data_IF_010785510233
#
_entry.id   IF_010785510233
#
_cell.length_a   1.000
_cell.length_b   1.000
_cell.length_c   1.000
_cell.angle_alpha   90.00
_cell.angle_beta   90.00
_cell.angle_gamma   90.00
#
_symmetry.space_group_name_H-M   'P 1'
#
loop_
_entity.id
_entity.type
_entity.pdbx_description
1 polymer ?
#
# COMPACT_ATOMS: atom_id res chain seq x y z
N UNK A 1 -33.91 9.91 -21.12
CA UNK A 1 -33.62 10.00 -19.44
C UNK A 1 -32.33 9.17 -19.71
N UNK A 2 -30.93 10.29 -19.55
CA UNK A 2 -29.80 9.31 -19.36
C UNK A 2 -29.84 9.57 -17.99
N UNK A 3 -29.36 8.67 -16.93
CA UNK A 3 -29.15 8.83 -15.69
C UNK A 3 -27.87 9.52 -15.75
N UNK A 4 -27.63 10.20 -15.08
CA UNK A 4 -25.79 10.66 -15.08
C UNK A 4 -25.23 10.32 -14.06
N UNK A 5 -25.25 9.19 -13.87
CA UNK A 5 -24.71 8.81 -12.56
C UNK A 5 -23.86 7.11 -12.73
N UNK A 6 -23.86 6.77 -13.99
CA UNK A 6 -23.76 5.36 -14.69
C UNK A 6 -22.55 5.09 -15.00
N UNK A 7 -21.19 4.40 -14.77
CA UNK A 7 -20.11 4.26 -15.45
C UNK A 7 -20.04 3.44 -16.29
N UNK A 8 -20.12 3.66 -17.43
CA UNK A 8 -20.33 2.65 -19.03
C UNK A 8 -18.85 2.74 -19.86
N UNK A 9 -18.45 1.41 -19.94
CA UNK A 9 -17.83 0.63 -20.86
C UNK A 9 -18.60 -0.12 -22.18
N UNK A 10 -17.90 0.30 -23.48
CA UNK A 10 -18.53 0.00 -24.79
C UNK A 10 -17.39 -0.81 -25.39
N UNK A 11 -17.82 -1.84 -26.16
CA UNK A 11 -16.76 -2.58 -26.40
C UNK A 11 -15.40 -2.47 -26.15
N UNK A 12 -14.87 -2.36 -25.41
CA UNK A 12 -13.45 -2.11 -24.83
C UNK A 12 -12.47 -3.64 -25.21
N UNK A 13 -11.87 -3.53 -25.91
CA UNK A 13 -10.82 -4.28 -26.64
C UNK A 13 -9.43 -4.06 -26.02
N UNK A 14 -8.73 -5.18 -25.40
CA UNK A 14 -6.96 -4.90 -25.59
C UNK A 14 -6.28 -6.22 -25.81
N UNK A 15 -5.62 -5.89 -26.41
CA UNK A 15 -4.02 -7.28 -27.39
C UNK A 15 -3.06 -6.49 -26.32
N UNK A 16 -2.27 -7.69 -26.01
CA UNK A 16 -0.63 -7.68 -25.46
C UNK A 16 -0.09 -8.58 -26.90
N UNK A 17 0.66 -8.27 -27.71
CA UNK A 17 1.19 -9.08 -28.85
C UNK A 17 0.43 -10.02 -29.20
N UNK A 18 0.71 -11.45 -29.37
CA UNK A 18 -0.76 -12.33 -29.90
C UNK A 18 -1.49 -12.75 -28.86
N UNK A 19 -1.74 -12.13 -27.54
CA UNK A 19 -2.93 -12.61 -26.72
C UNK A 19 -3.61 -11.42 -26.20
N UNK A 20 -5.26 -11.79 -26.89
CA UNK A 20 -5.99 -11.01 -26.64
C UNK A 20 -6.29 -10.74 -24.95
N UNK A 21 -5.93 -10.02 -24.60
CA UNK A 21 -6.20 -9.76 -22.89
C UNK A 21 -7.82 -8.98 -22.54
N UNK A 22 -8.16 -8.39 -23.43
CA UNK A 22 -10.21 -7.93 -23.51
C UNK A 22 -10.78 -8.09 -24.98
N UNK A 23 -11.79 -8.66 -24.75
CA UNK A 23 -11.98 -8.72 -26.70
C UNK A 23 -13.74 -8.35 -26.38
N UNK A 24 -14.06 -6.73 -26.60
CA UNK A 24 -15.18 -6.36 -26.63
C UNK A 24 -15.87 -6.53 -25.53
N UNK A 25 -15.38 -6.20 -24.41
CA UNK A 25 -15.86 -6.11 -22.74
C UNK A 25 -16.71 -5.06 -22.87
N UNK A 26 -18.03 -5.30 -22.65
CA UNK A 26 -18.84 -4.08 -22.11
C UNK A 26 -19.30 -4.09 -21.02
N UNK A 27 -19.75 -2.75 -20.23
CA UNK A 27 -19.83 -3.12 -18.63
C UNK A 27 -20.39 -1.97 -18.11
N UNK A 28 -21.83 -2.00 -17.39
CA UNK A 28 -22.61 -0.56 -16.90
C UNK A 28 -22.35 -0.98 -15.19
N UNK A 29 -21.97 -0.02 -14.80
CA UNK A 29 -21.97 0.25 -12.99
C UNK A 29 -22.34 1.59 -12.46
N UNK A 30 -23.63 1.04 -11.67
CA UNK A 30 -24.22 1.91 -11.34
C UNK A 30 -23.58 2.49 -10.19
N UNK A 31 -23.89 4.13 -9.56
CA UNK A 31 -23.67 4.61 -8.99
C UNK A 31 -23.85 4.25 -7.30
N UNK A 32 -23.73 3.96 -6.09
CA UNK A 32 -23.89 2.98 -5.02
C UNK A 32 -23.48 1.67 -4.88
N UNK A 33 -23.44 1.12 -6.33
CA UNK A 33 -23.53 -0.51 -6.44
C UNK A 33 -21.72 -1.00 -6.34
N UNK A 34 -21.87 -1.96 -5.72
CA UNK A 34 -20.69 -2.90 -5.50
C UNK A 34 -20.59 -3.84 -6.90
N UNK A 35 -19.47 -3.38 -7.81
CA UNK A 35 -19.10 -4.79 -8.86
C UNK A 35 -17.88 -5.50 -8.46
N UNK A 36 -18.05 -6.58 -8.51
CA UNK A 36 -16.44 -7.50 -8.02
C UNK A 36 -16.56 -8.28 -9.31
N UNK A 37 -15.41 -8.49 -9.95
CA UNK A 37 -14.88 -8.86 -11.21
C UNK A 37 -14.07 -10.26 -10.71
N UNK A 38 -14.79 -11.12 -10.78
CA UNK A 38 -14.73 -12.25 -10.76
C UNK A 38 -14.14 -13.38 -12.13
N UNK A 39 -13.04 -14.58 -12.08
CA UNK A 39 -12.46 -15.11 -13.30
C UNK A 39 -11.49 -15.57 -12.58
N UNK A 40 -10.87 -16.87 -13.64
CA UNK A 40 -9.61 -17.51 -13.54
C UNK A 40 -8.64 -16.65 -14.22
N UNK A 41 -7.38 -17.14 -13.80
CA UNK A 41 -6.42 -15.92 -13.68
C UNK A 41 -5.90 -15.63 -15.60
N UNK A 42 -5.54 -14.85 -15.44
CA UNK A 42 -5.19 -14.51 -17.22
C UNK A 42 -6.78 -14.16 -18.51
N UNK A 43 -7.97 -14.07 -17.61
CA UNK A 43 -9.09 -13.45 -18.33
C UNK A 43 -9.30 -12.06 -18.01
N UNK A 44 -8.54 -11.41 -18.57
CA UNK A 44 -8.04 -10.10 -18.54
C UNK A 44 -8.55 -9.10 -17.11
N UNK A 45 -9.01 -9.62 -16.17
CA UNK A 45 -9.29 -8.60 -14.69
C UNK A 45 -8.31 -7.34 -14.60
N UNK A 46 -7.51 -7.96 -14.39
CA UNK A 46 -6.30 -6.91 -14.13
C UNK A 46 -5.95 -5.87 -15.61
N UNK A 47 -6.51 -6.36 -16.47
CA UNK A 47 -6.41 -5.63 -17.90
C UNK A 47 -7.16 -4.16 -17.88
N UNK A 48 -8.48 -4.71 -17.27
CA UNK A 48 -9.54 -4.02 -17.11
C UNK A 48 -9.74 -2.79 -16.01
N UNK A 49 -9.40 -3.27 -15.28
CA UNK A 49 -8.73 -2.12 -13.70
C UNK A 49 -7.62 -1.37 -14.21
N UNK A 50 -7.45 -1.82 -14.61
CA UNK A 50 -5.80 -0.89 -15.26
C UNK A 50 -6.30 0.16 -16.22
N UNK A 51 -6.95 -0.45 -17.28
CA UNK A 51 -7.69 0.87 -17.95
C UNK A 51 -8.51 1.63 -17.45
N UNK A 52 -9.30 1.27 -16.47
CA UNK A 52 -10.09 1.78 -15.84
C UNK A 52 -9.80 2.86 -14.93
N UNK A 53 -8.52 2.40 -13.72
CA UNK A 53 -7.96 3.33 -13.26
C UNK A 53 -7.21 4.41 -14.01
N UNK A 54 -6.21 3.62 -14.87
CA UNK A 54 -5.54 4.70 -15.75
C UNK A 54 -6.79 5.85 -16.10
N UNK A 55 -7.74 5.57 -17.04
CA UNK A 55 -8.63 6.61 -17.70
C UNK A 55 -9.67 7.54 -16.09
N UNK A 56 -9.60 7.18 -15.35
CA UNK A 56 -10.19 7.91 -14.20
C UNK A 56 -9.14 8.95 -13.36
N UNK A 57 -7.75 8.32 -13.62
CA UNK A 57 -6.75 9.56 -13.28
C UNK A 57 -6.38 10.64 -14.28
N UNK A 58 -6.76 10.24 -15.55
CA UNK A 58 -6.64 11.57 -16.91
C UNK A 58 -7.96 12.11 -16.83
N UNK A 59 -9.07 11.70 -16.96
CA UNK A 59 -10.15 12.35 -16.44
C UNK A 59 -9.80 13.42 -15.42
N UNK A 60 -9.96 12.95 -14.34
CA UNK A 60 -9.63 13.13 -12.90
C UNK A 60 -8.63 14.67 -13.43
N UNK A 61 -7.45 14.33 -13.59
CA UNK A 61 -6.68 15.61 -14.03
C UNK A 61 -6.62 16.30 -15.25
N UNK A 62 -7.73 16.16 -16.29
CA UNK A 62 -8.07 17.20 -17.00
C UNK A 62 -9.44 18.25 -16.31
N UNK A 63 -10.29 16.95 -15.68
CA UNK A 63 -11.83 18.05 -14.95
C UNK A 63 -10.71 18.75 -13.46
N UNK A 64 -9.33 19.25 -13.87
CA UNK A 64 -8.75 19.89 -12.81
C UNK A 64 -8.64 19.88 -11.17
N UNK A 65 -8.89 18.32 -11.13
CA UNK A 65 -8.36 17.62 -10.19
C UNK A 65 -7.07 18.17 -9.79
N UNK A 66 -6.79 18.85 -9.37
CA UNK A 66 -5.51 19.28 -8.49
C UNK A 66 -5.34 18.79 -7.24
N UNK A 67 -4.66 17.62 -7.13
CA UNK A 67 -4.25 16.63 -5.93
C UNK A 67 -3.92 18.28 -4.64
N UNK A 68 -4.55 18.36 -3.80
CA UNK A 68 -3.94 18.79 -3.02
C UNK A 68 -3.01 18.65 -1.72
N UNK A 69 -2.11 18.21 -2.52
CA UNK A 69 -0.66 17.54 -2.24
C UNK A 69 0.05 18.71 -2.14
N UNK A 70 0.82 19.39 -1.61
CA UNK A 70 1.67 19.80 -1.09
C UNK A 70 3.10 19.18 -1.69
N UNK A 71 4.35 20.02 -2.24
CA UNK A 71 5.21 19.11 -2.70
C UNK A 71 5.66 18.34 -0.99
N UNK A 72 5.79 18.77 -0.24
CA UNK A 72 6.12 18.45 1.29
C UNK A 72 5.57 17.46 1.86
N UNK A 73 3.85 17.00 1.24
CA UNK A 73 3.70 16.01 2.20
C UNK A 73 3.38 14.67 1.15
N UNK A 74 3.74 14.98 -0.28
CA UNK A 74 4.41 14.23 -1.66
C UNK A 74 5.85 13.49 -0.89
N UNK A 75 6.40 13.80 -0.25
CA UNK A 75 7.92 13.81 -0.21
C UNK A 75 7.50 12.98 1.07
N UNK A 76 7.13 13.27 2.12
CA UNK A 76 6.68 12.72 3.39
C UNK A 76 5.88 11.45 3.34
N UNK A 77 4.78 11.53 2.42
CA UNK A 77 4.39 10.09 2.15
C UNK A 77 5.27 9.17 1.65
N UNK A 78 5.80 9.67 0.77
CA UNK A 78 7.26 8.52 0.10
C UNK A 78 8.04 8.43 1.26
N UNK A 79 8.57 9.52 2.03
CA UNK A 79 9.89 9.23 3.24
C UNK A 79 8.91 8.30 3.91
N UNK A 80 8.28 8.20 4.91
CA UNK A 80 8.06 7.47 5.95
C UNK A 80 7.98 5.92 5.76
N UNK A 81 7.17 5.34 4.53
CA UNK A 81 7.24 3.94 4.30
C UNK A 81 8.69 3.63 3.81
N UNK A 82 9.42 4.24 3.64
CA UNK A 82 11.05 4.15 2.99
C UNK A 82 11.51 3.71 4.12
N UNK A 83 11.86 4.76 4.95
CA UNK A 83 12.58 4.54 6.59
C UNK A 83 11.63 3.17 7.23
N UNK A 84 11.07 2.76 6.98
CA UNK A 84 10.03 1.91 7.83
C UNK A 84 10.65 0.46 7.15
N UNK A 85 10.85 0.38 5.85
CA UNK A 85 11.25 -0.35 4.89
C UNK A 85 12.82 -0.42 5.45
N UNK A 86 13.43 0.34 5.72
CA UNK A 86 15.04 0.22 5.90
C UNK A 86 15.54 -0.22 7.19
N UNK A 87 14.41 -0.08 8.23
CA UNK A 87 14.50 -0.75 9.31
C UNK A 87 14.30 -2.04 9.72
N UNK A 88 13.16 -2.44 8.78
CA UNK A 88 12.96 -3.95 8.79
C UNK A 88 14.04 -4.54 8.21
N UNK A 89 14.39 -3.78 6.87
CA UNK A 89 15.75 -4.31 5.94
C UNK A 89 17.13 -4.53 7.36
N UNK A 90 16.98 -3.79 8.22
CA UNK A 90 18.58 -3.64 8.73
C UNK A 90 18.24 -4.67 9.86
N UNK A 91 17.04 -4.98 10.44
CA UNK A 91 16.93 -5.93 11.56
C UNK A 91 16.89 -7.42 10.86
N UNK A 92 16.26 -7.14 9.37
CA UNK A 92 16.45 -8.48 8.78
C UNK A 92 18.02 -9.09 8.13
N UNK A 93 18.48 -7.98 8.02
CA UNK A 93 20.19 -8.55 7.67
C UNK A 93 20.58 -8.50 8.83
N UNK A 94 20.45 -7.87 10.34
CA UNK A 94 20.93 -8.50 11.83
C UNK A 94 20.91 -9.68 12.10
N UNK A 95 19.34 -9.76 11.86
CA UNK A 95 19.03 -11.89 11.93
C UNK A 95 19.87 -12.57 11.29
N UNK A 96 19.85 -11.99 9.92
CA UNK A 96 20.65 -13.33 9.07
C UNK A 96 21.76 -13.42 9.22
N UNK A 97 22.71 -12.66 9.91
CA UNK A 97 24.01 -12.42 10.21
C UNK A 97 24.03 -13.39 11.46
N UNK A 98 22.91 -13.45 12.39
CA UNK A 98 22.48 -14.29 13.94
C UNK A 98 22.89 -15.71 13.27
N UNK A 99 21.51 -15.76 12.23
CA UNK A 99 21.19 -17.01 11.75
C UNK A 99 21.74 -18.06 10.38
N UNK A 100 22.94 -18.34 10.55
CA UNK A 100 23.15 -19.11 9.81
C UNK A 100 22.96 -19.89 8.81
N UNK A 101 21.20 -19.79 8.60
CA UNK A 101 20.59 -20.40 7.38
C UNK A 101 19.49 -19.46 7.39
N UNK A 102 19.47 -19.20 5.63
CA UNK A 102 18.72 -18.32 4.89
C UNK A 102 17.33 -18.46 4.95
N UNK A 103 16.58 -19.78 4.41
CA UNK A 103 15.65 -20.21 4.56
C UNK A 103 14.80 -19.90 6.39
N UNK A 104 15.28 -20.18 7.43
CA UNK A 104 14.68 -19.98 8.68
C UNK A 104 14.37 -18.36 8.84
N UNK A 105 15.14 -17.23 8.38
CA UNK A 105 15.32 -15.90 8.51
C UNK A 105 13.74 -15.27 7.58
N UNK A 106 13.77 -15.66 6.25
CA UNK A 106 12.80 -15.71 5.79
C UNK A 106 11.22 -16.42 6.05
N UNK A 107 11.32 -17.42 6.90
CA UNK A 107 10.06 -17.75 7.50
C UNK A 107 9.96 -17.03 8.46
N UNK A 108 10.77 -16.54 9.55
CA UNK A 108 10.64 -15.73 10.66
C UNK A 108 9.93 -14.44 10.42
N UNK A 109 10.67 -13.69 9.12
CA UNK A 109 10.23 -12.65 8.62
C UNK A 109 8.57 -12.39 8.05
N UNK A 110 8.40 -13.48 7.44
CA UNK A 110 7.02 -13.63 6.64
C UNK A 110 6.13 -13.97 8.03
N UNK A 111 6.75 -14.90 8.54
CA UNK A 111 5.44 -15.36 10.14
C UNK A 111 5.17 -14.41 11.20
N UNK A 112 5.91 -13.07 10.88
CA UNK A 112 5.59 -11.83 11.60
C UNK A 112 4.96 -10.70 10.94
N UNK A 113 5.01 -10.77 9.56
CA UNK A 113 4.95 -10.14 8.71
C UNK A 113 3.19 -9.94 8.13
N UNK A 114 2.99 -11.41 7.66
CA UNK A 114 1.46 -11.63 7.24
C UNK A 114 0.90 -11.32 8.57
N UNK A 115 0.79 -11.26 9.11
CA UNK A 115 -0.22 -10.91 10.95
C UNK A 115 -0.38 -9.20 10.79
N UNK A 116 0.98 -8.49 10.92
CA UNK A 116 0.94 -7.10 10.83
C UNK A 116 0.46 -6.61 9.59
N UNK A 117 0.87 -7.02 8.69
CA UNK A 117 0.14 -6.35 7.52
C UNK A 117 -1.57 -6.53 7.47
N UNK A 118 -2.26 -7.38 7.83
CA UNK A 118 -3.37 -8.14 7.83
C UNK A 118 -4.48 -7.58 8.86
N UNK A 119 -3.18 -6.63 9.89
CA UNK A 119 -4.25 -6.47 11.09
C UNK A 119 -3.93 -4.49 11.07
N UNK A 120 -3.41 -4.27 9.86
CA UNK A 120 -3.23 -3.19 9.62
C UNK A 120 -4.61 -2.26 8.80
N UNK A 121 -4.61 -1.42 8.98
CA UNK A 121 -5.49 -0.26 8.57
C UNK A 121 -5.34 -0.05 7.21
N UNK A 122 -4.23 -0.74 6.29
CA UNK A 122 -3.94 -0.62 4.94
C UNK A 122 -5.06 -1.57 4.32
N UNK A 123 -5.68 -2.81 5.16
CA UNK A 123 -6.49 -3.41 3.85
C UNK A 123 -7.89 -2.88 4.01
N UNK A 124 -8.38 -2.57 5.34
CA UNK A 124 -9.91 -2.33 5.83
C UNK A 124 -9.86 -0.78 6.73
N UNK A 125 -10.73 -0.47 6.21
CA UNK A 125 -11.03 1.05 7.01
C UNK A 125 -10.77 1.43 8.39
N UNK A 126 -10.64 2.46 9.32
CA UNK A 126 -10.70 1.88 10.73
C UNK A 126 -12.09 2.07 11.46
N UNK A 127 -13.22 2.76 10.95
CA UNK A 127 -14.32 2.61 11.26
C UNK A 127 -15.31 1.35 10.77
N UNK A 128 -14.43 0.20 10.21
CA UNK A 128 -15.39 -0.97 9.56
C UNK A 128 -14.75 -2.45 10.78
N UNK A 129 -13.35 -1.86 11.05
CA UNK A 129 -12.94 -2.87 11.86
C UNK A 129 -13.81 -3.35 13.08
N UNK A 130 -13.80 -4.96 13.81
CA UNK A 130 -13.91 -5.10 14.93
C UNK A 130 -13.26 -5.16 16.11
N UNK A 131 -14.01 -4.18 17.39
CA UNK A 131 -13.47 -3.85 18.58
C UNK A 131 -11.99 -4.60 18.64
N UNK A 132 -11.64 -5.43 18.71
CA UNK A 132 -10.69 -6.49 19.06
C UNK A 132 -9.08 -5.79 18.23
N UNK A 133 -10.08 -6.22 16.77
CA UNK A 133 -8.87 -5.87 15.58
C UNK A 133 -8.51 -4.67 16.00
N UNK A 134 -9.39 -3.18 16.66
CA UNK A 134 -9.11 -2.24 16.17
C UNK A 134 -7.77 -1.73 17.86
N UNK A 135 -7.86 -2.85 18.63
CA UNK A 135 -7.08 -2.46 19.42
C UNK A 135 -5.88 -2.89 19.31
N UNK A 136 -5.73 -4.10 18.96
CA UNK A 136 -4.58 -4.71 18.13
C UNK A 136 -3.80 -3.73 17.31
N UNK A 137 -4.53 -2.96 15.94
CA UNK A 137 -4.09 -2.24 15.26
C UNK A 137 -3.24 -0.99 15.68
N UNK A 138 -3.86 -0.83 16.61
CA UNK A 138 -2.98 0.29 17.71
C UNK A 138 -1.68 0.05 18.19
N UNK A 139 -1.02 -0.98 18.26
CA UNK A 139 -0.04 -1.64 18.85
C UNK A 139 1.25 -1.87 17.80
N UNK A 140 0.39 -1.83 16.43
CA UNK A 140 1.15 -2.83 15.15
C UNK A 140 1.77 -1.23 14.57
N UNK A 141 3.18 -1.86 14.55
CA UNK A 141 4.15 -0.66 14.36
C UNK A 141 3.55 -0.48 12.42
N UNK A 142 3.40 -1.33 12.20
CA UNK A 142 2.97 -1.25 10.48
C UNK A 142 1.08 0.13 10.20
N UNK A 143 0.67 -0.27 11.19
CA UNK A 143 -0.46 0.29 11.04
C UNK A 143 -0.10 1.92 11.32
N UNK A 144 0.84 2.42 12.19
CA UNK A 144 1.49 3.50 12.38
C UNK A 144 1.87 4.66 11.48
N UNK A 145 2.65 3.43 10.45
CA UNK A 145 3.31 4.04 9.31
C UNK A 145 2.20 4.28 7.67
N UNK A 146 1.11 3.26 8.16
CA UNK A 146 -0.01 3.51 7.04
C UNK A 146 -0.78 4.81 7.66
N UNK A 147 -1.19 5.19 8.75
CA UNK A 147 -1.56 5.73 9.52
C UNK A 147 -1.56 7.17 8.95
N UNK A 148 0.24 7.31 9.49
CA UNK A 148 1.27 8.27 9.22
C UNK A 148 1.02 9.01 7.90
N UNK A 149 1.20 8.35 6.65
CA UNK A 149 0.99 8.10 5.56
C UNK A 149 -0.22 9.04 5.31
N UNK A 150 -1.32 8.26 5.75
CA UNK A 150 -2.71 8.98 5.60
C UNK A 150 -3.36 10.17 5.95
N UNK A 151 -2.50 10.69 7.07
CA UNK A 151 -2.59 11.88 7.78
C UNK A 151 -1.82 13.23 6.58
N UNK A 152 -0.86 13.00 6.33
CA UNK A 152 0.05 13.67 5.01
C UNK A 152 -1.21 14.26 3.86
N UNK A 153 -2.20 13.31 3.96
CA UNK A 153 -3.66 13.47 3.05
C UNK A 153 -3.95 14.63 3.64
N UNK A 154 -4.46 14.80 4.84
CA UNK A 154 -5.46 15.29 5.55
C UNK A 154 -4.83 16.70 5.90
N UNK A 155 -4.68 17.42 5.70
CA UNK A 155 -3.49 18.46 6.60
C UNK A 155 -3.28 18.86 8.05
N UNK A 156 -3.92 17.71 8.70
CA UNK A 156 -3.26 17.91 10.54
C UNK A 156 -2.25 17.42 10.37
N UNK A 157 -0.70 17.42 10.15
CA UNK A 157 0.34 16.92 10.82
C UNK A 157 0.63 16.88 12.01
N UNK A 158 0.09 15.53 12.64
CA UNK A 158 0.02 15.29 14.21
C UNK A 158 1.41 14.96 14.89
N UNK A 159 1.92 15.99 15.86
CA UNK A 159 3.12 15.33 16.49
C UNK A 159 4.05 13.56 17.08
N UNK A 160 2.33 13.39 16.23
CA UNK A 160 3.13 11.44 16.90
C UNK A 160 3.48 11.46 15.00
N UNK A 161 3.61 12.15 14.20
CA UNK A 161 3.96 11.68 12.88
C UNK A 161 5.87 12.15 13.05
N UNK A 162 5.98 12.71 13.46
CA UNK A 162 7.97 13.73 13.39
C UNK A 162 8.33 12.21 14.56
N UNK A 163 7.60 12.24 15.83
CA UNK A 163 8.25 11.30 16.62
C UNK A 163 8.81 9.62 15.87
N UNK A 164 7.60 9.44 14.80
CA UNK A 164 7.94 8.12 14.08
C UNK A 164 9.16 8.33 13.18
N UNK A 165 9.29 8.80 12.42
CA UNK A 165 9.85 9.53 11.50
C UNK A 165 11.59 9.36 12.02
N UNK A 166 11.55 9.65 13.54
CA UNK A 166 12.92 9.97 14.07
C UNK A 166 13.85 8.77 15.09
N UNK A 167 11.97 7.64 15.70
CA UNK A 167 12.27 7.10 16.33
C UNK A 167 12.30 5.76 14.88
N UNK A 168 12.09 5.54 13.70
CA UNK A 168 12.31 4.88 12.51
C UNK A 168 14.07 5.07 12.09
N UNK A 169 14.46 6.31 12.65
CA UNK A 169 15.49 6.45 12.00
C UNK A 169 16.88 6.39 13.02
N UNK A 170 16.85 6.67 14.42
CA UNK A 170 17.29 6.01 15.24
C UNK A 170 17.47 4.57 15.28
N UNK A 171 16.42 3.78 15.27
CA UNK A 171 16.77 2.58 15.30
C UNK A 171 17.62 1.72 14.06
N UNK A 172 17.23 2.54 12.55
CA UNK A 172 17.84 1.98 11.52
C UNK A 172 19.55 1.94 11.67
N UNK A 173 19.84 3.37 12.46
CA UNK A 173 21.26 3.57 12.85
C UNK A 173 21.90 2.52 13.77
N UNK A 174 21.21 1.97 14.75
CA UNK A 174 21.49 1.48 15.67
C UNK A 174 21.25 0.45 15.09
N UNK A 175 20.65 -0.70 14.59
CA UNK A 175 21.05 -1.66 14.00
C UNK A 175 21.53 -1.85 13.18
N UNK A 176 22.08 -1.09 11.98
CA UNK A 176 23.13 -1.11 11.23
C UNK A 176 24.75 -0.81 11.95
N UNK A 177 24.69 -0.30 13.01
CA UNK A 177 26.17 -0.57 13.71
C UNK A 177 25.85 -1.90 13.98
N UNK A 178 24.99 -2.08 14.86
CA UNK A 178 25.21 -3.78 15.73
C UNK A 178 25.40 -4.95 14.18
N UNK A 179 24.75 -4.67 12.96
CA UNK A 179 24.97 -5.64 11.90
C UNK A 179 26.92 -5.03 11.63
N UNK A 180 26.91 -4.24 11.55
CA UNK A 180 28.51 -3.83 11.19
C UNK A 180 29.76 -4.27 12.12
N UNK A 181 29.20 -4.43 13.68
CA UNK A 181 29.82 -4.49 14.63
C UNK A 181 30.42 -5.98 14.90
N UNK A 182 29.04 -6.82 14.19
CA UNK A 182 29.20 -8.19 14.37
C UNK A 182 29.67 -8.53 13.06
N UNK A 183 29.94 -8.24 11.92
CA UNK A 183 30.58 -8.52 11.16
C UNK A 183 32.16 -8.27 10.99
N UNK A 184 32.15 -7.76 12.02
CA UNK A 184 34.05 -7.04 12.54
C UNK A 184 34.26 -8.12 13.37
N UNK A 185 33.71 -9.21 13.86
CA UNK A 185 34.18 -10.12 14.49
C UNK A 185 34.53 -11.37 13.76
#
# INVERSE_FOLDING_TARGET
MYDHNEIALNDVSKTFGKKVALDKVSLKVKKGSIFGLIGPNGAGKSTLTSILDTLLVIIGYFMGFRLPIGIVSLILFLVTPALFLCLVGAISIGIAVLTKKHSTMITVMQFFSFPLIFLSSAFMRSNLLPRWISILSKINPVDWVVRASQSTFNHSLAINYYLLIISCLVMTVFFCKITYDVQRK
#
